data_IF_518179293309
#
_entry.id   IF_518179293309
#
_cell.length_a   1.000
_cell.length_b   1.000
_cell.length_c   1.000
_cell.angle_alpha   90.00
_cell.angle_beta   90.00
_cell.angle_gamma   90.00
#
_symmetry.space_group_name_H-M   'P 1'
#
loop_
_entity.id
_entity.type
_entity.pdbx_description
1 polymer ?
#
# COMPACT_ATOMS: atom_id res chain seq x y z
N UNK A 1 18.67 8.71 -1.86
CA UNK A 1 19.26 7.71 -0.79
C UNK A 1 18.36 6.35 -0.83
N UNK A 2 17.99 5.22 -1.22
CA UNK A 2 16.97 4.11 -0.60
C UNK A 2 15.80 4.34 0.83
N UNK A 3 16.40 5.07 1.48
CA UNK A 3 15.00 5.26 2.77
C UNK A 3 14.92 6.45 2.89
N UNK A 4 14.85 7.82 1.53
CA UNK A 4 14.31 8.93 1.99
C UNK A 4 12.97 9.33 1.79
N UNK A 5 12.22 8.49 3.13
CA UNK A 5 11.42 9.40 3.78
C UNK A 5 10.97 10.23 4.97
N UNK A 6 9.76 10.21 5.12
CA UNK A 6 9.45 10.94 6.33
C UNK A 6 9.39 10.89 7.27
N UNK A 7 10.48 11.57 8.69
CA UNK A 7 11.36 10.83 9.48
C UNK A 7 10.96 12.11 10.54
N UNK A 8 10.99 11.41 12.03
CA UNK A 8 10.62 12.31 13.08
C UNK A 8 9.23 13.04 13.42
N UNK A 9 9.13 14.17 13.49
CA UNK A 9 7.74 14.94 13.77
C UNK A 9 6.83 14.73 12.33
N UNK A 10 7.45 14.74 11.45
CA UNK A 10 6.83 14.51 9.76
C UNK A 10 6.19 12.81 9.50
N UNK A 11 6.64 12.00 10.54
CA UNK A 11 6.40 10.75 10.27
C UNK A 11 5.00 10.89 10.85
N UNK A 12 3.94 10.06 9.44
CA UNK A 12 2.52 9.52 10.21
C UNK A 12 2.52 8.11 10.12
N UNK A 13 1.53 7.60 10.59
CA UNK A 13 1.42 5.94 10.56
C UNK A 13 1.14 5.28 9.65
N UNK A 14 1.52 4.38 8.98
CA UNK A 14 0.63 3.87 8.27
C UNK A 14 0.53 2.21 8.67
N UNK A 15 -0.63 1.31 7.71
CA UNK A 15 -0.54 0.04 8.17
C UNK A 15 0.39 -0.59 6.83
N UNK A 16 0.52 -1.81 7.41
CA UNK A 16 1.88 -2.80 6.75
C UNK A 16 0.45 -4.51 6.40
N UNK A 17 1.13 -4.79 5.66
CA UNK A 17 0.13 -6.11 5.42
C UNK A 17 1.61 -7.20 4.00
N UNK A 18 1.13 -8.14 4.75
CA UNK A 18 1.87 -9.30 3.52
C UNK A 18 0.28 -10.26 3.00
N UNK A 19 0.79 -9.09 1.48
CA UNK A 19 -0.23 -9.05 0.25
C UNK A 19 0.49 -10.47 -0.65
N UNK A 20 -0.76 -11.29 -0.81
CA UNK A 20 -0.30 -12.41 -1.82
C UNK A 20 -0.75 -11.90 -2.97
N UNK A 21 0.15 -11.96 -3.79
CA UNK A 21 -0.22 -11.63 -5.57
C UNK A 21 -0.50 -12.72 -5.97
N UNK A 22 -1.61 -12.41 -6.91
CA UNK A 22 -2.61 -13.24 -7.73
C UNK A 22 -3.50 -13.51 -7.06
N UNK A 23 -4.15 -14.78 -7.69
CA UNK A 23 -5.60 -15.29 -7.18
C UNK A 23 -5.14 -16.96 -7.20
N UNK A 24 -5.99 -17.64 -6.56
CA UNK A 24 -6.25 -18.71 -6.38
C UNK A 24 -4.84 -19.38 -5.76
N UNK A 25 -5.01 -20.99 -6.47
CA UNK A 25 -3.70 -21.95 -5.97
C UNK A 25 -2.56 -21.78 -6.63
N UNK A 26 -2.22 -20.66 -7.66
CA UNK A 26 -0.75 -20.52 -8.42
C UNK A 26 0.06 -18.86 -7.18
N UNK A 27 -1.16 -18.61 -6.38
CA UNK A 27 -0.21 -17.80 -6.10
C UNK A 27 0.58 -18.12 -5.00
N UNK A 28 1.79 -17.60 -5.61
CA UNK A 28 3.27 -18.40 -4.46
C UNK A 28 3.67 -17.28 -4.35
N UNK A 29 3.87 -15.43 -4.45
CA UNK A 29 4.42 -14.58 -4.49
C UNK A 29 4.04 -13.72 -3.23
N UNK A 30 4.28 -13.52 -2.24
CA UNK A 30 3.71 -12.76 -1.22
C UNK A 30 4.75 -11.20 -0.85
N UNK A 31 4.00 -10.27 -0.83
CA UNK A 31 4.79 -8.81 -0.64
C UNK A 31 4.36 -8.27 0.55
N UNK A 32 5.63 -7.94 1.64
CA UNK A 32 5.56 -6.34 2.84
C UNK A 32 5.02 -5.55 1.92
N UNK A 33 3.99 -5.01 2.03
CA UNK A 33 3.94 -3.78 1.60
C UNK A 33 2.73 -2.29 2.49
N UNK A 34 3.09 -1.02 2.36
CA UNK A 34 2.22 -0.38 2.97
C UNK A 34 1.16 -0.61 2.22
N UNK A 35 -0.50 -0.82 3.23
CA UNK A 35 -1.58 -0.13 2.74
C UNK A 35 -2.05 1.13 3.49
N UNK A 36 -2.91 1.79 1.65
CA UNK A 36 -3.93 2.75 1.87
C UNK A 36 -4.68 2.93 3.16
N UNK A 37 -5.23 2.18 3.83
CA UNK A 37 -6.06 2.21 5.11
C UNK A 37 -5.18 1.88 6.13
N UNK A 38 -5.34 2.37 7.08
CA UNK A 38 -4.64 2.30 8.49
C UNK A 38 -5.50 2.41 9.79
N UNK A 39 -6.87 2.08 9.82
CA UNK A 39 -7.92 1.89 10.52
C UNK A 39 -7.77 0.75 10.79
N UNK A 40 -7.66 -0.09 11.97
CA UNK A 40 -7.43 -1.84 12.30
C UNK A 40 -9.50 -2.24 11.89
N UNK A 41 -10.29 -1.26 12.04
CA UNK A 41 -11.90 -1.80 12.44
C UNK A 41 -12.17 -1.95 11.05
N UNK A 42 -11.25 -1.46 10.07
CA UNK A 42 -11.78 -1.27 8.42
C UNK A 42 -10.82 -2.38 7.71
N UNK A 43 -10.10 -2.92 8.45
CA UNK A 43 -9.06 -4.23 7.82
C UNK A 43 -9.32 -5.54 8.24
N UNK A 44 -9.48 -6.22 7.30
CA UNK A 44 -9.48 -8.08 7.34
C UNK A 44 -8.76 -8.80 6.90
N UNK A 45 -8.49 -10.01 7.65
CA UNK A 45 -7.29 -10.71 7.19
C UNK A 45 -8.14 -11.60 5.91
N UNK A 46 -7.38 -11.75 4.70
CA UNK A 46 -8.06 -12.15 3.42
C UNK A 46 -9.02 -11.27 2.37
N UNK A 47 -8.87 -9.80 2.97
CA UNK A 47 -9.66 -9.30 2.32
C UNK A 47 -9.06 -8.60 0.93
N UNK A 48 -9.42 -8.29 0.20
CA UNK A 48 -8.99 -8.12 -1.37
C UNK A 48 -8.54 -6.81 -1.24
N UNK A 49 -6.98 -6.38 -2.00
CA UNK A 49 -6.62 -5.39 -2.55
C UNK A 49 -6.26 -5.42 -3.58
N UNK A 50 -5.79 -4.10 -4.04
CA UNK A 50 -5.17 -4.01 -5.47
C UNK A 50 -3.66 -3.02 -5.36
N UNK A 51 -2.89 -3.41 -6.02
CA UNK A 51 -1.34 -2.46 -6.16
C UNK A 51 -1.99 -1.32 -6.92
N UNK A 52 -1.45 -0.43 -6.30
CA UNK A 52 -1.56 1.28 -6.00
C UNK A 52 -0.59 1.97 -6.39
N UNK A 53 -0.53 3.12 -6.80
CA UNK A 53 1.14 4.32 -6.64
C UNK A 53 0.83 5.21 -4.99
N UNK A 54 1.04 5.84 -4.48
CA UNK A 54 1.20 6.58 -3.48
C UNK A 54 2.73 7.28 -3.28
N UNK A 55 2.27 8.87 -3.43
CA UNK A 55 3.33 9.88 -2.99
C UNK A 55 3.88 9.29 -1.94
N UNK A 56 5.67 9.13 -1.47
CA UNK A 56 6.71 8.84 -0.82
C UNK A 56 7.11 9.68 -0.09
N UNK A 57 8.01 11.04 -0.61
CA UNK A 57 8.48 12.38 -0.19
C UNK A 57 8.64 12.99 -2.03
N UNK A 58 8.78 14.74 -1.84
CA UNK A 58 8.90 15.35 -2.61
C UNK A 58 10.59 15.39 -2.23
N UNK A 59 11.60 15.42 -3.73
CA UNK A 59 13.08 15.47 -3.83
C UNK A 59 13.19 17.25 -4.00
N UNK A 60 14.41 17.28 -3.99
CA UNK A 60 14.93 18.97 -3.21
C UNK A 60 14.77 19.58 -4.34
N UNK A 61 14.40 19.09 -6.01
CA UNK A 61 13.73 19.71 -7.43
C UNK A 61 11.99 20.10 -7.56
N UNK A 62 11.56 19.53 -6.20
CA UNK A 62 10.22 19.52 -6.06
C UNK A 62 9.38 18.32 -7.02
N UNK A 63 10.19 17.44 -7.29
CA UNK A 63 9.37 16.17 -7.84
C UNK A 63 8.63 15.60 -7.12
N UNK A 64 7.42 14.77 -7.86
CA UNK A 64 7.25 14.03 -6.54
C UNK A 64 7.69 12.37 -7.03
N UNK A 65 8.23 11.84 -5.49
CA UNK A 65 8.77 10.62 -5.78
C UNK A 65 8.13 9.65 -5.42
N UNK A 66 7.20 8.85 -6.15
CA UNK A 66 6.06 7.44 -6.06
C UNK A 66 6.76 6.55 -5.75
N UNK A 67 5.93 5.51 -4.78
CA UNK A 67 6.28 4.13 -4.24
C UNK A 67 5.04 3.25 -4.35
N UNK A 68 5.20 1.87 -4.06
CA UNK A 68 3.57 1.31 -4.26
C UNK A 68 3.09 1.32 -3.47
N UNK A 69 2.06 0.57 -3.18
CA UNK A 69 0.91 0.54 -1.75
C UNK A 69 -0.30 -0.40 -2.43
N UNK A 70 -0.75 -0.99 -1.34
CA UNK A 70 -1.58 -1.97 -1.43
C UNK A 70 -2.99 -1.36 -1.10
N UNK A 71 -4.16 -0.88 -1.99
CA UNK A 71 -5.67 -0.41 -1.58
C UNK A 71 -6.87 -1.04 -1.72
N UNK A 72 -7.55 -1.54 -0.25
CA UNK A 72 -9.06 -2.27 -0.47
C UNK A 72 -9.47 -1.90 -1.54
N UNK A 73 -10.00 -2.57 -2.70
CA UNK A 73 -11.06 -3.04 -3.17
C UNK A 73 -12.36 -2.63 -2.65
N UNK A 74 -12.67 -1.63 -3.08
CA UNK A 74 -14.54 -1.35 -2.87
C UNK A 74 -15.43 -2.54 -3.44
N UNK A 75 -16.43 -3.33 -2.90
CA UNK A 75 -17.25 -4.33 -3.76
C UNK A 75 -18.20 -3.54 -4.61
N UNK A 76 -18.37 -2.82 -4.93
CA UNK A 76 -19.20 -1.82 -6.06
C UNK A 76 -17.97 -1.74 -7.25
N UNK A 77 -16.59 -1.84 -7.02
CA UNK A 77 -15.57 -2.33 -8.45
C UNK A 77 -15.59 -3.31 -8.81
N UNK A 78 -16.19 -4.33 -9.11
CA UNK A 78 -16.44 -6.25 -9.30
C UNK A 78 -17.55 -6.07 -10.43
N UNK A 79 -17.88 -4.73 -10.86
CA UNK A 79 -19.30 -5.34 -11.72
C UNK A 79 -18.58 -4.02 -13.08
N UNK A 80 -17.48 -4.05 -13.15
CA UNK A 80 -16.76 -3.19 -14.44
C UNK A 80 -16.03 -4.06 -15.17
#
# INVERSE_FOLDING_TARGET
MPNAGPAGKDFVPFGVGLVQLGLGEEAVVRVEGRLTENDPAKLQFGQEVELTMVPLFADDDGNEVMTFAFRPVSKDQEGL
#
